data_IF_382364323045
#
_entry.id   IF_382364323045
#
_cell.length_a   1.000
_cell.length_b   1.000
_cell.length_c   1.000
_cell.angle_alpha   90.00
_cell.angle_beta   90.00
_cell.angle_gamma   90.00
#
_symmetry.space_group_name_H-M   'P 1'
#
loop_
_entity.id
_entity.type
_entity.pdbx_description
1 polymer ?
#
# COMPACT_ATOMS: atom_id res chain seq x y z
N UNK A 1 4.67 -14.07 -14.73
CA UNK A 1 4.69 -12.83 -14.61
C UNK A 1 5.62 -12.33 -13.92
N UNK A 2 6.67 -11.66 -13.75
CA UNK A 2 8.06 -11.51 -13.49
C UNK A 2 7.78 -10.35 -12.62
N UNK A 3 6.74 -9.05 -12.92
CA UNK A 3 6.49 -8.33 -12.42
C UNK A 3 5.03 -8.02 -11.86
N UNK A 4 4.21 -7.75 -10.71
CA UNK A 4 2.57 -7.51 -10.43
C UNK A 4 3.09 -6.26 -9.96
N UNK A 5 2.09 -5.26 -10.56
CA UNK A 5 1.54 -3.89 -10.06
C UNK A 5 0.15 -4.14 -10.02
N UNK A 6 -0.43 -3.67 -8.67
CA UNK A 6 -1.44 -3.45 -7.86
C UNK A 6 -1.33 -1.45 -8.46
N UNK A 7 -2.54 -1.18 -9.04
CA UNK A 7 -3.20 0.07 -8.37
C UNK A 7 -4.63 0.27 -8.06
N UNK A 8 -3.86 1.19 -6.89
CA UNK A 8 -6.14 1.55 -6.39
C UNK A 8 -5.68 3.16 -6.38
N UNK A 9 -7.05 3.62 -6.93
CA UNK A 9 -6.60 4.98 -6.16
C UNK A 9 -5.37 5.93 -6.29
N UNK A 10 -4.91 6.32 -5.18
CA UNK A 10 -3.60 6.98 -5.33
C UNK A 10 -2.62 6.02 -4.50
N UNK A 11 -2.82 4.43 -4.46
CA UNK A 11 -1.77 3.58 -3.80
C UNK A 11 -1.31 2.74 -5.23
N UNK A 12 -0.33 2.97 -5.12
CA UNK A 12 0.70 1.57 -5.93
C UNK A 12 1.37 0.35 -5.69
N UNK A 13 1.18 -0.52 -5.40
CA UNK A 13 1.89 -1.99 -4.87
C UNK A 13 2.59 -2.80 -5.91
N UNK A 14 3.90 -2.82 -6.14
CA UNK A 14 4.82 -3.43 -6.88
C UNK A 14 5.66 -4.64 -6.25
N UNK A 15 5.43 -5.63 -6.82
CA UNK A 15 5.62 -7.28 -5.86
C UNK A 15 6.61 -7.76 -6.84
N UNK A 16 7.63 -8.26 -7.06
CA UNK A 16 8.51 -9.42 -8.18
C UNK A 16 9.31 -10.39 -7.25
N UNK A 17 9.52 -11.37 -8.03
CA UNK A 17 10.15 -12.54 -7.39
C UNK A 17 12.05 -12.00 -7.45
N UNK A 18 12.53 -11.00 -7.69
CA UNK A 18 13.87 -11.06 -7.73
C UNK A 18 13.86 -9.42 -7.40
N UNK A 19 14.61 -8.95 -6.79
CA UNK A 19 14.96 -7.75 -6.38
C UNK A 19 15.09 -6.55 -7.32
N UNK A 20 16.59 -7.29 -8.14
CA UNK A 20 16.85 -6.31 -9.22
C UNK A 20 15.90 -5.75 -10.42
N UNK A 21 14.87 -7.05 -10.78
CA UNK A 21 13.35 -6.69 -11.10
C UNK A 21 12.72 -5.50 -10.63
N UNK A 22 12.54 -5.69 -9.13
CA UNK A 22 12.06 -4.47 -8.67
C UNK A 22 12.29 -3.04 -8.35
N UNK A 23 14.17 -2.83 -8.94
CA UNK A 23 14.68 -1.47 -8.56
C UNK A 23 14.28 -0.85 -10.21
N UNK A 24 14.51 -1.61 -11.27
CA UNK A 24 14.18 -1.61 -12.64
C UNK A 24 12.75 -1.14 -12.99
N UNK A 25 11.43 -2.12 -12.26
CA UNK A 25 10.10 -1.87 -12.12
C UNK A 25 9.93 -0.32 -11.51
N UNK A 26 10.52 0.04 -10.43
CA UNK A 26 10.27 1.26 -9.38
C UNK A 26 10.76 2.49 -10.01
N UNK A 27 12.21 2.29 -10.88
CA UNK A 27 12.31 3.25 -11.89
C UNK A 27 11.71 3.48 -12.81
N UNK A 28 11.45 2.71 -14.07
CA UNK A 28 10.23 2.93 -14.96
C UNK A 28 8.91 3.44 -14.41
N UNK A 29 8.65 2.71 -13.57
CA UNK A 29 7.20 3.64 -12.81
C UNK A 29 7.46 4.89 -12.17
N UNK A 30 8.34 5.22 -11.73
CA UNK A 30 8.82 6.85 -11.20
C UNK A 30 8.46 7.33 -12.41
N UNK A 31 9.60 7.44 -13.56
CA UNK A 31 9.61 7.61 -14.84
C UNK A 31 8.18 8.45 -15.64
N UNK A 32 7.92 7.29 -15.50
CA UNK A 32 5.80 6.79 -16.02
C UNK A 32 5.43 8.10 -15.32
N UNK A 33 5.36 8.16 -13.99
CA UNK A 33 4.63 9.55 -13.22
C UNK A 33 4.74 10.70 -13.54
N UNK A 34 6.57 11.04 -13.07
CA UNK A 34 7.11 12.09 -13.68
C UNK A 34 6.23 12.56 -14.67
N UNK A 35 6.75 11.86 -16.65
CA UNK A 35 6.04 12.06 -17.69
C UNK A 35 4.66 12.66 -17.65
N UNK A 36 3.52 11.94 -16.78
CA UNK A 36 2.64 11.80 -16.69
C UNK A 36 2.30 13.33 -15.71
N UNK A 37 3.77 14.10 -15.13
CA UNK A 37 2.87 15.66 -14.35
C UNK A 37 2.70 15.02 -13.22
N UNK A 38 2.58 13.68 -12.42
CA UNK A 38 2.42 13.28 -11.06
C UNK A 38 3.79 13.20 -10.47
N UNK A 39 3.90 13.35 -8.73
CA UNK A 39 5.04 13.47 -8.42
C UNK A 39 4.59 12.22 -7.43
N UNK A 40 5.80 11.34 -6.99
CA UNK A 40 5.66 10.17 -5.94
C UNK A 40 5.97 11.09 -4.63
N UNK A 41 5.40 10.56 -3.55
CA UNK A 41 6.04 11.33 -2.54
C UNK A 41 6.79 10.81 -1.63
N UNK A 42 8.82 10.97 -1.63
CA UNK A 42 9.77 10.13 -1.74
C UNK A 42 9.20 9.33 -0.10
N UNK A 43 8.98 10.11 1.00
CA UNK A 43 8.59 9.82 2.33
C UNK A 43 7.06 9.17 2.62
N UNK A 44 6.57 8.60 1.45
CA UNK A 44 5.31 7.45 1.76
C UNK A 44 6.28 6.27 0.94
N UNK A 45 6.85 6.18 0.21
CA UNK A 45 6.90 4.92 -0.35
C UNK A 45 8.06 3.94 0.92
N UNK A 46 7.39 2.73 1.02
CA UNK A 46 7.70 1.56 2.16
C UNK A 46 8.24 0.48 1.12
N UNK A 47 9.48 0.51 1.72
CA UNK A 47 10.45 -0.19 1.24
C UNK A 47 10.78 -1.73 1.82
N UNK A 48 10.92 -1.59 3.21
CA UNK A 48 10.57 -2.57 4.13
C UNK A 48 9.71 -3.07 4.64
N UNK A 49 9.56 -4.09 4.50
CA UNK A 49 8.23 -4.77 5.88
C UNK A 49 8.03 -4.09 7.22
N UNK A 50 6.90 -3.96 7.83
CA UNK A 50 5.40 -4.06 7.23
C UNK A 50 4.78 -3.27 6.26
N UNK A 51 4.33 -3.71 5.12
CA UNK A 51 3.75 -2.50 3.92
C UNK A 51 2.34 -2.48 4.25
N UNK A 52 1.95 -1.36 4.00
CA UNK A 52 0.83 -0.86 4.56
C UNK A 52 0.01 -0.96 2.80
N UNK A 53 -0.66 -1.78 2.84
CA UNK A 53 -1.90 -1.62 1.45
C UNK A 53 -3.18 -1.11 1.64
N UNK A 54 -3.92 -0.50 1.46
CA UNK A 54 -5.42 -0.70 1.51
C UNK A 54 -5.98 -1.04 2.94
N UNK A 55 -4.99 -0.60 3.89
CA UNK A 55 -5.51 -0.93 5.64
C UNK A 55 -5.27 -2.16 6.15
N UNK A 56 -4.42 -3.22 4.80
CA UNK A 56 -3.68 -4.07 5.10
C UNK A 56 -2.12 -4.17 5.63
N UNK A 57 -1.77 -4.95 6.64
CA UNK A 57 -0.51 -4.98 6.73
C UNK A 57 0.07 -6.82 6.33
N UNK A 58 0.80 -5.94 4.92
CA UNK A 58 1.76 -7.05 4.50
C UNK A 58 3.11 -7.41 5.03
N UNK A 59 3.32 -8.49 5.61
CA UNK A 59 4.53 -9.22 5.96
C UNK A 59 5.04 -10.36 5.04
N UNK A 60 6.32 -10.52 4.84
CA UNK A 60 6.75 -11.82 3.58
C UNK A 60 6.05 -12.69 4.06
N UNK A 61 5.18 -13.20 5.36
CA UNK A 61 5.06 -14.68 5.47
C UNK A 61 3.77 -14.11 5.46
N UNK A 62 2.47 -13.48 5.89
CA UNK A 62 1.18 -13.44 6.08
C UNK A 62 0.81 -12.22 6.03
N UNK A 63 -0.88 -12.09 5.35
CA UNK A 63 -1.21 -10.61 5.34
C UNK A 63 -2.24 -10.49 6.12
N UNK A 64 -2.11 -9.63 7.19
CA UNK A 64 -3.10 -9.59 8.23
C UNK A 64 -3.74 -8.01 8.14
N UNK A 65 -5.33 -8.28 8.56
CA UNK A 65 -5.74 -6.82 8.33
C UNK A 65 -5.65 -6.25 9.84
N UNK A 66 -5.08 -4.68 8.95
CA UNK A 66 -5.01 -3.85 10.23
C UNK A 66 -5.89 -3.68 11.54
N UNK A 67 -5.33 -3.98 12.54
CA UNK A 67 -5.79 -4.00 13.61
C UNK A 67 -7.36 -2.96 14.11
N UNK A 68 -8.63 -3.13 13.81
CA UNK A 68 -9.82 -2.50 14.42
C UNK A 68 -10.04 -2.65 15.42
N UNK A 69 -9.89 -1.08 16.10
CA UNK A 69 -10.09 -0.93 17.54
C UNK A 69 -11.18 -0.34 17.39
N UNK A 70 -12.14 -1.71 17.86
CA UNK A 70 -13.64 -0.66 18.15
C UNK A 70 -14.12 -0.65 19.18
N UNK A 71 -14.22 1.06 19.68
CA UNK A 71 -14.46 1.16 21.21
C UNK A 71 -15.64 1.07 20.59
N UNK A 72 -16.52 -0.07 21.33
CA UNK A 72 -17.87 0.03 21.84
C UNK A 72 -17.81 0.66 23.15
N UNK A 73 -19.10 1.46 23.31
CA UNK A 73 -19.21 2.09 24.45
C UNK A 73 -21.08 1.52 24.39
N UNK A 74 -21.73 1.90 26.23
CA UNK A 74 -23.04 1.54 26.29
C UNK A 74 -23.72 2.62 25.50
N UNK A 75 -23.12 4.02 25.26
CA UNK A 75 -23.84 4.86 24.41
C UNK A 75 -23.55 5.20 22.86
N UNK A 76 -22.75 3.98 22.29
CA UNK A 76 -23.16 4.39 20.90
C UNK A 76 -24.34 4.83 19.98
N UNK A 77 -24.31 5.84 18.92
CA UNK A 77 -25.31 5.67 18.13
C UNK A 77 -25.06 5.31 17.01
N UNK A 78 -26.70 5.00 16.30
CA UNK A 78 -25.98 4.41 15.00
C UNK A 78 -25.08 5.17 14.23
N UNK A 79 -24.89 6.74 14.13
CA UNK A 79 -23.57 7.24 13.41
C UNK A 79 -22.57 6.90 13.71
N UNK A 80 -22.68 6.59 15.02
CA UNK A 80 -20.98 6.23 15.87
C UNK A 80 -20.38 4.80 15.40
N UNK A 81 -21.38 4.25 14.91
CA UNK A 81 -20.94 2.48 14.62
C UNK A 81 -20.75 2.60 12.94
N UNK A 82 -20.89 3.65 12.40
CA UNK A 82 -21.10 3.66 10.57
C UNK A 82 -19.81 4.55 10.45
N UNK A 83 -18.92 5.30 11.31
CA UNK A 83 -17.88 6.58 10.52
C UNK A 83 -16.79 5.10 11.16
#
# INVERSE_FOLDING_TARGET
>A
PSVIIYHYMDNILVATAQETELRVAIDTLTNTIWEAGLQIASGKIQWTQPWTYLGWHIIQQEITPQPLMLKVTDTMTLNDVQR
#
